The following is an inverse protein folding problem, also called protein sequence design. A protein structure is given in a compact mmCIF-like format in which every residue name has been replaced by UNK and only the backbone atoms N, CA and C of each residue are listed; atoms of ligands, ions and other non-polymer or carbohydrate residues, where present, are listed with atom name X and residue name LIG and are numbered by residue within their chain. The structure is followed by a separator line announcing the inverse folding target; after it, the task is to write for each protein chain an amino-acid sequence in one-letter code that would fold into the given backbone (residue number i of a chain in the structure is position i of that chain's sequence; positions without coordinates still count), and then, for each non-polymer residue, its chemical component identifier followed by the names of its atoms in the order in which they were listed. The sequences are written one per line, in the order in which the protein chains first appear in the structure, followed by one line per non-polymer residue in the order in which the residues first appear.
data_IF_483697351449
#
_entry.id   IF_483697351449
#
_cell.length_a   1.000
_cell.length_b   1.000
_cell.length_c   1.000
_cell.angle_alpha   90.00
_cell.angle_beta   90.00
_cell.angle_gamma   90.00
#
_symmetry.space_group_name_H-M   'P 1'
#
loop_
_entity.id
_entity.type
_entity.pdbx_description
1 polymer ?
#
# COMPACT_ATOMS: atom_id res chain seq x y z
N UNK A 1 32.17 26.44 -40.34
CA UNK A 1 31.37 27.45 -39.69
C UNK A 1 30.04 26.95 -39.41
N UNK A 2 29.07 26.42 -40.38
CA UNK A 2 27.56 26.16 -40.63
C UNK A 2 27.31 25.12 -39.61
N UNK A 3 27.92 24.09 -39.06
CA UNK A 3 28.21 22.86 -38.49
C UNK A 3 27.77 22.53 -36.90
N UNK A 4 28.73 24.20 -36.51
CA UNK A 4 28.87 24.32 -34.93
C UNK A 4 27.69 25.04 -34.43
N UNK A 5 26.72 25.67 -35.32
CA UNK A 5 25.70 26.16 -34.69
C UNK A 5 24.54 25.05 -34.78
N UNK A 6 24.48 23.98 -35.48
CA UNK A 6 23.53 22.88 -35.27
C UNK A 6 23.98 21.87 -33.85
N UNK A 7 24.99 22.08 -33.53
CA UNK A 7 25.57 21.04 -32.55
C UNK A 7 25.18 21.87 -31.10
N UNK A 8 25.24 23.22 -31.19
CA UNK A 8 24.69 24.32 -30.26
C UNK A 8 23.41 23.87 -29.95
N UNK A 9 22.41 24.28 -30.75
CA UNK A 9 21.02 23.51 -30.76
C UNK A 9 20.66 22.87 -30.42
N UNK A 10 21.18 21.55 -30.76
CA UNK A 10 20.83 20.48 -30.04
C UNK A 10 21.02 20.77 -28.63
N UNK A 11 22.05 20.92 -28.63
CA UNK A 11 22.45 20.41 -26.82
C UNK A 11 21.43 21.36 -25.60
N UNK A 12 20.85 22.57 -26.37
CA UNK A 12 20.17 23.08 -25.58
C UNK A 12 18.43 22.56 -25.52
N UNK A 13 18.18 21.61 -26.42
CA UNK A 13 17.04 20.76 -26.15
C UNK A 13 17.06 19.90 -25.15
N UNK A 14 17.82 19.36 -24.36
CA UNK A 14 17.90 18.30 -23.98
C UNK A 14 17.67 18.36 -22.17
N UNK A 15 17.70 20.13 -22.11
CA UNK A 15 17.44 20.53 -20.27
C UNK A 15 15.67 20.51 -20.05
N UNK A 16 15.08 20.51 -21.02
CA UNK A 16 13.61 20.34 -21.14
C UNK A 16 12.92 18.96 -20.71
N UNK A 17 13.63 18.07 -19.62
CA UNK A 17 13.33 17.48 -18.96
C UNK A 17 12.25 18.11 -17.99
N UNK A 18 11.04 17.85 -18.11
CA UNK A 18 10.25 18.53 -17.56
C UNK A 18 10.32 17.31 -16.10
N UNK A 19 10.49 18.08 -14.66
CA UNK A 19 9.87 16.89 -13.57
C UNK A 19 8.64 16.90 -13.90
N UNK A 20 8.08 15.68 -14.23
CA UNK A 20 6.66 15.16 -14.35
C UNK A 20 6.46 14.86 -12.86
N UNK A 21 6.66 15.65 -11.47
CA UNK A 21 5.96 15.24 -10.23
C UNK A 21 4.40 15.07 -10.52
N UNK A 22 4.77 13.64 -10.30
CA UNK A 22 3.42 12.61 -10.19
C UNK A 22 2.80 13.32 -9.26
N UNK A 23 1.65 14.03 -9.12
CA UNK A 23 0.65 14.74 -8.34
C UNK A 23 -0.17 13.73 -7.79
N UNK A 24 0.45 13.20 -6.16
CA UNK A 24 -0.66 12.44 -5.61
C UNK A 24 -1.94 13.33 -5.25
N UNK A 25 -3.18 12.33 -5.96
CA UNK A 25 -4.95 13.05 -5.21
C UNK A 25 -4.88 12.12 -4.09
N UNK A 26 -5.58 12.77 -3.00
CA UNK A 26 -6.22 12.06 -2.10
C UNK A 26 -7.41 12.24 -2.22
N UNK A 27 -8.57 11.26 -2.09
CA UNK A 27 -8.08 10.09 -1.57
C UNK A 27 -7.20 9.04 -2.35
N UNK A 28 -6.46 8.68 -1.96
CA UNK A 28 -5.96 7.70 -3.25
C UNK A 28 -6.63 6.37 -3.09
N UNK A 29 -6.71 6.03 -4.37
CA UNK A 29 -7.07 4.73 -4.85
C UNK A 29 -7.59 3.61 -3.87
N UNK A 30 -6.34 3.35 -3.19
CA UNK A 30 -6.73 2.46 -2.17
C UNK A 30 -7.64 2.77 -0.84
N UNK A 31 -7.75 4.01 -0.74
CA UNK A 31 -8.48 4.31 -0.08
C UNK A 31 -10.04 3.87 0.60
N UNK A 32 -10.16 3.57 1.70
CA UNK A 32 -11.52 2.94 2.00
C UNK A 32 -12.12 1.68 2.79
N UNK A 33 -13.02 1.02 2.36
CA UNK A 33 -13.11 -0.13 3.54
C UNK A 33 -13.16 -1.51 2.34
N UNK A 34 -12.44 -2.45 2.77
CA UNK A 34 -12.37 -3.65 1.48
C UNK A 34 -12.46 -4.63 2.44
N UNK A 35 -13.02 -5.82 1.79
CA UNK A 35 -13.84 -7.04 2.20
C UNK A 35 -13.25 -8.17 1.71
N UNK A 36 -13.17 -9.39 2.56
CA UNK A 36 -12.74 -10.76 1.90
C UNK A 36 -14.35 -11.51 2.28
N UNK A 37 -15.15 -11.71 1.83
CA UNK A 37 -16.16 -11.91 2.52
C UNK A 37 -16.37 -14.19 2.42
N UNK A 38 -15.01 -14.45 2.37
CA UNK A 38 -14.79 -15.94 2.00
C UNK A 38 -13.76 -16.12 2.98
N UNK A 39 -13.38 -15.27 4.31
CA UNK A 39 -12.43 -15.42 4.86
C UNK A 39 -12.41 -16.66 5.87
N UNK A 40 -11.36 -17.60 5.96
CA UNK A 40 -11.30 -18.35 6.92
C UNK A 40 -10.93 -18.20 7.98
N UNK A 41 -11.50 -18.81 8.98
CA UNK A 41 -10.98 -18.20 10.68
C UNK A 41 -8.94 -18.28 10.25
N UNK A 42 -8.43 -16.63 11.39
CA UNK A 42 -7.21 -16.36 10.81
C UNK A 42 -6.70 -15.44 9.91
N UNK A 43 -7.79 -15.63 8.46
CA UNK A 43 -7.08 -15.22 7.66
C UNK A 43 -7.96 -13.63 7.50
N UNK A 44 -7.37 -12.64 6.76
CA UNK A 44 -8.50 -11.21 6.79
C UNK A 44 -9.39 -11.22 5.79
N UNK A 45 -10.56 -10.54 7.05
CA UNK A 45 -11.47 -10.14 6.58
C UNK A 45 -12.01 -8.88 6.25
N UNK A 46 -11.22 -7.98 6.41
CA UNK A 46 -11.31 -6.78 5.97
C UNK A 46 -10.12 -5.96 6.48
N UNK A 47 -9.96 -5.28 5.36
CA UNK A 47 -8.93 -3.96 5.15
C UNK A 47 -9.32 -2.77 5.40
N UNK A 48 -8.96 -1.51 6.29
CA UNK A 48 -9.52 -0.53 6.19
C UNK A 48 -8.33 0.64 6.09
N UNK A 49 -8.31 1.48 4.83
CA UNK A 49 -7.10 2.25 5.22
C UNK A 49 -7.59 3.65 4.29
N UNK A 50 -6.92 4.28 5.06
CA UNK A 50 -7.41 6.02 5.21
C UNK A 50 -6.22 7.33 4.81
N UNK A 51 -6.49 7.65 3.85
CA UNK A 51 -5.53 8.75 3.33
C UNK A 51 -5.63 10.07 3.07
N UNK A 52 -4.89 10.89 3.46
CA UNK A 52 -5.15 12.54 3.77
C UNK A 52 -3.86 13.08 3.22
N UNK A 53 -4.14 14.40 2.54
CA UNK A 53 -2.57 15.13 2.14
C UNK A 53 -3.09 15.99 2.89
N UNK A 54 -1.46 16.62 3.12
CA UNK A 54 -1.39 18.05 3.54
C UNK A 54 -0.49 18.82 3.88
N UNK A 55 -0.23 19.90 2.95
CA UNK A 55 1.54 20.40 3.39
C UNK A 55 2.09 19.63 2.40
N UNK A 56 1.51 18.90 0.87
CA UNK A 56 2.29 17.93 -0.25
C UNK A 56 3.07 17.00 0.37
N UNK A 57 2.24 16.74 1.40
CA UNK A 57 2.82 15.08 2.07
C UNK A 57 1.42 14.26 2.14
N UNK A 58 1.35 12.99 1.64
CA UNK A 58 0.06 12.45 1.74
C UNK A 58 0.24 11.49 3.55
N UNK A 59 -0.17 11.30 4.10
CA UNK A 59 -0.41 10.63 5.16
C UNK A 59 -1.22 9.58 5.12
N UNK A 60 -1.03 8.18 5.53
CA UNK A 60 -2.08 6.64 5.17
C UNK A 60 -1.89 6.55 6.62
N UNK A 61 -2.96 5.71 6.97
CA UNK A 61 -3.01 5.11 8.15
C UNK A 61 -4.29 3.61 7.58
N UNK A 62 -3.39 2.36 7.98
CA UNK A 62 -4.50 1.42 7.80
C UNK A 62 -4.69 0.57 9.14
N UNK A 63 -5.52 -0.31 8.68
CA UNK A 63 -6.01 -1.25 9.73
C UNK A 63 -6.37 -2.49 9.05
N UNK A 64 -6.02 -3.46 9.67
CA UNK A 64 -6.78 -5.30 9.38
C UNK A 64 -7.27 -6.25 10.31
N UNK A 65 -8.42 -6.63 9.83
CA UNK A 65 -9.43 -7.48 10.34
C UNK A 65 -9.18 -8.70 10.02
N UNK A 66 -8.54 -9.67 10.91
CA UNK A 66 -8.52 -11.14 10.81
C UNK A 66 -9.64 -12.06 11.05
N UNK A 67 -10.18 -12.91 10.55
CA UNK A 67 -11.65 -13.78 10.77
C UNK A 67 -11.30 -14.58 11.85
N UNK A 68 -12.12 -13.97 13.33
CA UNK A 68 -12.44 -14.58 14.45
C UNK A 68 -13.67 -14.66 15.09
N UNK A 69 -13.97 -15.75 16.22
CA UNK A 69 -15.29 -15.91 16.77
C UNK A 69 -14.92 -15.71 17.86
N UNK A 70 -16.22 -14.72 19.08
CA UNK A 70 -17.30 -14.23 18.14
C UNK A 70 -16.96 -13.09 17.42
N UNK A 71 -15.99 -12.27 17.42
CA UNK A 71 -15.88 -10.89 16.38
C UNK A 71 -14.47 -11.07 15.92
N UNK A 72 -14.57 -10.17 14.75
CA UNK A 72 -13.13 -10.23 14.34
C UNK A 72 -11.85 -9.81 14.72
N UNK A 73 -11.20 -10.08 14.86
CA UNK A 73 -9.47 -9.39 15.32
C UNK A 73 -8.88 -8.70 14.75
N UNK A 74 -9.14 -7.79 15.87
CA UNK A 74 -8.54 -6.50 15.13
C UNK A 74 -7.24 -5.72 15.57
N UNK A 75 -6.46 -5.49 14.22
CA UNK A 75 -5.44 -4.74 14.44
C UNK A 75 -5.51 -3.70 14.67
N UNK A 76 -4.74 -2.62 15.35
CA UNK A 76 -5.02 -1.26 15.46
C UNK A 76 -5.08 -0.64 14.38
N UNK A 77 -5.11 0.49 14.40
CA UNK A 77 -4.72 1.70 13.65
C UNK A 77 -3.28 2.14 13.14
N UNK A 78 -2.59 1.67 12.07
CA UNK A 78 -1.08 2.22 12.16
C UNK A 78 -0.86 2.74 10.63
N UNK A 79 0.59 3.81 11.38
CA UNK A 79 0.62 4.27 10.00
C UNK A 79 1.45 3.46 8.45
N UNK A 80 1.31 3.84 7.54
CA UNK A 80 1.23 3.20 6.53
C UNK A 80 2.19 4.01 5.62
N UNK A 81 3.58 3.26 4.98
CA UNK A 81 3.95 4.34 3.82
C UNK A 81 3.52 3.61 2.30
N UNK A 82 3.98 4.40 1.66
CA UNK A 82 3.27 4.43 -0.20
C UNK A 82 4.37 4.13 -1.02
N UNK A 83 4.69 2.97 -1.22
CA UNK A 83 5.96 2.77 -2.36
C UNK A 83 6.04 3.33 -3.32
N UNK A 84 7.30 3.23 -4.08
CA UNK A 84 7.27 4.21 -5.56
C UNK A 84 7.02 3.24 -6.58
N UNK A 85 6.05 2.04 -6.62
CA UNK A 85 5.52 1.09 -7.30
C UNK A 85 4.20 1.54 -7.18
N UNK A 86 3.30 2.35 -5.95
CA UNK A 86 1.68 2.78 -5.96
C UNK A 86 1.80 2.02 -4.64
N UNK A 87 2.19 0.87 -3.94
CA UNK A 87 1.58 0.06 -3.19
C UNK A 87 1.50 0.79 -1.88
N UNK A 88 0.60 0.51 -0.88
CA UNK A 88 0.91 0.33 0.31
C UNK A 88 1.20 -0.10 1.53
N UNK A 89 2.06 0.07 2.22
CA UNK A 89 2.69 -0.40 3.26
C UNK A 89 2.38 -0.83 4.52
N UNK A 90 2.05 -1.41 5.54
CA UNK A 90 1.75 -1.70 6.75
C UNK A 90 2.58 -2.58 7.58
N UNK A 91 3.22 -2.04 8.78
CA UNK A 91 3.29 -3.27 9.45
C UNK A 91 2.69 -3.01 10.68
N UNK A 92 1.65 -4.53 10.66
CA UNK A 92 0.97 -4.17 12.02
C UNK A 92 1.41 -5.09 13.37
N UNK A 93 2.00 -4.51 14.31
CA UNK A 93 2.61 -5.04 15.62
C UNK A 93 1.80 -6.03 16.47
N UNK A 94 1.69 -7.07 16.61
CA UNK A 94 1.22 -7.60 17.72
C UNK A 94 1.46 -8.34 18.67
N UNK A 95 1.25 -8.83 20.03
CA UNK A 95 2.00 -9.44 21.05
C UNK A 95 2.95 -10.63 20.84
N UNK A 96 1.57 -11.65 20.03
CA UNK A 96 2.77 -13.34 19.51
C UNK A 96 2.97 -12.79 17.93
N UNK A 97 2.38 -12.23 17.18
CA UNK A 97 2.92 -11.96 15.67
C UNK A 97 2.60 -10.62 14.91
N UNK A 98 4.03 -10.39 14.32
CA UNK A 98 3.61 -9.16 13.07
C UNK A 98 2.79 -9.76 12.10
N UNK A 99 2.21 -8.09 11.32
CA UNK A 99 1.86 -9.19 9.98
C UNK A 99 2.18 -7.43 9.20
N UNK A 100 3.10 -7.68 7.98
CA UNK A 100 3.73 -7.44 6.97
C UNK A 100 2.21 -7.06 6.20
N UNK A 101 2.14 -5.82 5.95
CA UNK A 101 0.81 -5.68 4.53
C UNK A 101 1.17 -5.46 3.61
N UNK A 102 0.84 -5.79 2.06
CA UNK A 102 1.42 -4.92 0.88
C UNK A 102 -0.07 -5.21 0.34
N UNK A 103 -0.61 -3.91 0.09
CA UNK A 103 -1.62 -3.28 -0.54
C UNK A 103 -1.57 -2.52 -1.99
N UNK A 104 -2.32 -2.86 -2.80
CA UNK A 104 -2.69 -2.58 -3.69
C UNK A 104 -3.56 -2.59 -4.82
N UNK A 105 -4.31 -1.40 -5.36
CA UNK A 105 -6.03 -1.75 -5.93
C UNK A 105 -5.44 -1.59 -7.28
N UNK A 106 -6.35 -2.58 -7.78
CA UNK A 106 -6.52 -3.10 -9.27
C UNK A 106 -7.86 -3.12 -9.46
N UNK A 107 -8.52 -1.90 -9.95
CA UNK A 107 -10.27 -1.82 -10.54
C UNK A 107 -10.98 -1.85 -9.65
N UNK A 108 -11.41 -2.79 -9.25
CA UNK A 108 -12.58 -2.97 -8.03
C UNK A 108 -12.03 -3.93 -6.87
N UNK A 109 -10.83 -4.83 -7.47
CA UNK A 109 -10.59 -5.57 -6.33
C UNK A 109 -9.00 -4.40 -5.46
N UNK A 110 -8.57 -5.00 -3.99
CA UNK A 110 -7.33 -4.42 -3.41
C UNK A 110 -6.56 -6.06 -2.94
N UNK A 111 -5.83 -6.23 -3.78
CA UNK A 111 -4.88 -7.18 -3.97
C UNK A 111 -3.95 -6.88 -2.08
N UNK A 112 -4.04 -7.95 -1.25
CA UNK A 112 -3.70 -7.75 -0.20
C UNK A 112 -2.53 -8.75 0.22
N UNK A 113 -1.39 -8.28 0.05
CA UNK A 113 -0.10 -9.65 0.22
C UNK A 113 0.30 -9.34 1.77
N UNK A 114 0.07 -10.46 2.40
CA UNK A 114 0.54 -10.62 3.76
C UNK A 114 1.21 -11.56 4.36
N UNK A 115 2.28 -10.82 4.80
CA UNK A 115 3.69 -11.70 5.40
C UNK A 115 3.93 -11.61 7.19
N UNK A 116 3.13 -13.03 7.33
CA UNK A 116 3.04 -13.46 9.14
C UNK A 116 4.18 -13.81 9.70
N UNK A 117 4.99 -13.18 10.99
CA UNK A 117 6.39 -13.94 11.13
C UNK A 117 5.38 -14.01 12.86
N UNK A 118 6.25 -14.85 13.20
CA UNK A 118 5.69 -15.00 15.02
C UNK A 118 6.86 -14.34 15.73
N UNK A 119 6.54 -13.90 16.35
CA UNK A 119 7.85 -12.66 17.53
C UNK A 119 8.66 -13.93 18.05
N UNK A 120 8.81 -15.13 18.50
CA UNK A 120 9.53 -15.87 18.75
C UNK A 120 9.55 -16.53 18.30
N UNK A 121 9.54 -16.55 16.86
CA UNK A 121 10.55 -17.36 16.20
C UNK A 121 10.20 -18.75 15.87
N UNK A 122 8.59 -18.91 16.56
CA UNK A 122 8.27 -20.91 16.88
C UNK A 122 7.94 -21.47 15.70
N UNK A 123 7.13 -20.49 14.29
CA UNK A 123 6.85 -20.91 13.48
C UNK A 123 7.54 -20.36 12.10
N UNK A 124 7.60 -20.82 10.91
CA UNK A 124 8.30 -20.52 9.95
C UNK A 124 6.95 -18.94 9.37
N UNK A 125 7.94 -17.58 8.62
CA UNK A 125 7.43 -16.87 7.95
C UNK A 125 6.24 -17.86 7.49
N UNK A 126 4.95 -17.32 7.01
CA UNK A 126 3.71 -17.42 6.20
C UNK A 126 3.55 -16.40 5.28
N UNK A 127 3.36 -16.67 3.94
CA UNK A 127 3.08 -15.84 2.82
C UNK A 127 1.57 -16.09 2.24
N UNK A 128 0.63 -15.04 2.12
CA UNK A 128 -0.82 -15.34 1.41
C UNK A 128 -0.99 -13.88 1.02
N UNK A 129 -1.83 -14.26 -0.12
CA UNK A 129 -2.68 -13.10 -0.89
C UNK A 129 -3.80 -13.12 -0.86
N UNK A 130 -4.26 -12.02 -0.76
CA UNK A 130 -5.95 -12.20 -0.94
C UNK A 130 -6.53 -10.69 -1.72
N UNK A 131 -7.50 -11.38 -1.81
CA UNK A 131 -8.59 -9.98 -3.17
C UNK A 131 -9.24 -9.52 -2.45
N UNK A 132 -9.80 -8.49 -1.81
CA UNK A 132 -10.63 -7.65 -1.39
C UNK A 132 -11.83 -7.34 -2.13
N UNK A 133 -13.13 -7.15 -1.62
CA UNK A 133 -13.58 -6.34 -2.50
C UNK A 133 -13.98 -4.62 -1.83
N UNK A 134 -13.78 -3.87 -2.42
CA UNK A 134 -14.84 -2.40 -2.01
C UNK A 134 -16.11 -2.79 -1.33
N UNK A 135 -16.31 -2.41 0.18
CA UNK A 135 -17.92 -2.74 0.83
C UNK A 135 -19.01 -1.64 -0.22
#
# INVERSE_FOLDING_TARGET
MRLIILAAGLLLLSCAASLAQERVYCPLPEDGIWINKDAEPKQISRVEIESRCQNDKVYVRARAFTSCIPRDCKWGWTEAARRSDGAIQVLLVGFLSSKQLTMKVFSDLLDVHVVNVTNDLSQPRTEETYNLTRK
#
